data_IF_732636795459
#
_entry.id   IF_732636795459
#
_cell.length_a   1.000
_cell.length_b   1.000
_cell.length_c   1.000
_cell.angle_alpha   90.00
_cell.angle_beta   90.00
_cell.angle_gamma   90.00
#
_symmetry.space_group_name_H-M   'P 1'
#
loop_
_entity.id
_entity.type
_entity.pdbx_description
1 polymer ?
#
# COMPACT_ATOMS: atom_id res chain seq x y z
N UNK A 1 -0.76 10.12 -15.55
CA UNK A 1 -1.84 8.93 -16.27
C UNK A 1 -1.92 7.80 -14.75
N UNK A 2 -3.32 7.28 -14.32
CA UNK A 2 -3.49 6.23 -13.72
C UNK A 2 -3.87 4.66 -13.73
N UNK A 3 -3.37 4.40 -12.83
CA UNK A 3 -4.15 2.76 -12.73
C UNK A 3 -4.65 1.98 -12.03
N UNK A 4 -5.76 2.00 -11.94
CA UNK A 4 -6.69 1.14 -10.59
C UNK A 4 -6.35 -0.05 -10.78
N UNK A 5 -6.12 -0.54 -9.90
CA UNK A 5 -6.28 -2.31 -9.14
C UNK A 5 -6.91 -2.09 -9.13
N UNK A 6 -8.35 -3.59 -9.18
CA UNK A 6 -9.54 -3.98 -8.46
C UNK A 6 -9.10 -4.98 -7.98
N UNK A 7 -9.78 -5.64 -7.06
CA UNK A 7 -10.05 -7.53 -6.69
C UNK A 7 -11.78 -7.54 -6.98
N UNK A 8 -11.79 -8.71 -7.48
CA UNK A 8 -12.69 -10.01 -7.61
C UNK A 8 -12.65 -11.05 -6.57
N UNK A 9 -13.78 -11.52 -6.85
CA UNK A 9 -14.02 -13.35 -6.04
C UNK A 9 -13.46 -13.41 -4.63
N UNK A 10 -12.43 -13.57 -4.46
CA UNK A 10 -12.23 -12.91 -3.05
C UNK A 10 -10.50 -12.20 -2.58
N UNK A 11 -10.53 -11.94 -1.56
CA UNK A 11 -9.42 -11.67 -0.67
C UNK A 11 -8.27 -12.70 -0.84
N UNK A 12 -6.95 -12.33 -0.90
CA UNK A 12 -5.83 -12.91 -0.53
C UNK A 12 -5.35 -13.18 -2.24
N UNK A 13 -5.86 -12.70 -3.04
CA UNK A 13 -4.79 -13.46 -4.76
C UNK A 13 -3.96 -12.95 -4.90
N UNK A 14 -3.30 -12.09 -3.85
CA UNK A 14 -1.85 -11.65 -4.15
C UNK A 14 -1.56 -10.02 -5.09
N UNK A 15 -3.22 -9.50 -4.69
CA UNK A 15 -3.32 -8.12 -5.47
C UNK A 15 -1.96 -7.44 -5.55
N UNK A 16 -1.61 -7.41 -4.06
CA UNK A 16 -0.44 -6.25 -3.50
C UNK A 16 0.69 -6.66 -4.39
N UNK A 17 1.20 -7.99 -4.06
CA UNK A 17 2.28 -8.41 -5.26
C UNK A 17 2.10 -7.86 -6.68
N UNK A 18 1.07 -8.14 -7.29
CA UNK A 18 0.93 -8.44 -8.25
C UNK A 18 1.05 -6.45 -9.00
N UNK A 19 0.54 -5.87 -7.75
CA UNK A 19 0.60 -4.42 -8.00
C UNK A 19 2.47 -3.66 -8.24
N UNK A 20 2.76 -3.86 -6.91
CA UNK A 20 4.35 -4.38 -7.18
C UNK A 20 4.87 -4.71 -8.66
N UNK A 21 4.97 -5.53 -8.73
CA UNK A 21 5.88 -5.96 -9.67
C UNK A 21 5.06 -5.34 -11.20
N UNK A 22 3.96 -4.97 -10.86
CA UNK A 22 3.83 -3.85 -12.44
C UNK A 22 4.45 -2.76 -12.22
N UNK A 23 4.55 -1.91 -11.10
CA UNK A 23 5.37 -0.59 -10.70
C UNK A 23 6.64 -0.78 -11.37
N UNK A 24 7.49 -2.08 -10.72
CA UNK A 24 8.78 -2.50 -10.71
C UNK A 24 8.77 -2.14 -12.58
N UNK A 25 8.03 -2.80 -13.09
CA UNK A 25 7.83 -3.19 -14.62
C UNK A 25 7.75 -2.10 -15.40
N UNK A 26 7.03 -0.80 -15.03
CA UNK A 26 6.73 0.38 -15.59
C UNK A 26 8.27 1.36 -15.58
N UNK A 27 8.93 0.94 -14.18
CA UNK A 27 9.82 1.98 -13.64
C UNK A 27 11.49 1.19 -14.64
N UNK A 28 11.03 0.04 -14.67
CA UNK A 28 12.25 -0.66 -15.90
C UNK A 28 12.11 -0.30 -17.56
N UNK A 29 10.93 0.17 -17.59
CA UNK A 29 10.67 1.01 -19.16
C UNK A 29 11.17 2.20 -18.90
N UNK A 30 11.17 3.21 -17.78
CA UNK A 30 11.86 4.23 -17.33
C UNK A 30 10.74 5.16 -17.20
N UNK A 31 9.61 4.82 -16.55
CA UNK A 31 8.81 5.36 -16.18
C UNK A 31 8.76 5.44 -15.01
N UNK A 32 8.22 6.97 -14.24
CA UNK A 32 8.52 7.29 -12.94
C UNK A 32 6.68 6.25 -12.35
N UNK A 33 6.99 5.94 -11.30
CA UNK A 33 5.54 4.96 -10.82
C UNK A 33 5.49 5.15 -9.65
N UNK A 34 4.71 5.35 -9.11
CA UNK A 34 4.38 5.36 -7.31
C UNK A 34 3.21 4.68 -7.37
N UNK A 35 3.27 3.88 -6.18
CA UNK A 35 1.66 2.76 -5.98
C UNK A 35 1.19 3.64 -4.43
N UNK A 36 0.24 3.44 -4.68
CA UNK A 36 -1.32 4.00 -3.51
C UNK A 36 -2.00 2.96 -3.16
N UNK A 37 -1.96 2.56 -1.59
CA UNK A 37 -2.79 2.07 -1.30
C UNK A 37 -4.12 2.30 -0.44
N UNK A 38 -5.29 2.09 -1.13
CA UNK A 38 -6.30 2.30 -0.46
C UNK A 38 -7.24 1.30 0.06
N UNK A 39 -7.29 1.56 1.85
CA UNK A 39 -7.67 0.63 2.39
C UNK A 39 -9.44 1.41 2.85
N UNK A 40 -10.13 -0.09 3.05
CA UNK A 40 -11.25 0.39 3.15
C UNK A 40 -12.12 -0.02 4.82
N UNK A 41 -10.61 -0.16 5.94
CA UNK A 41 -11.19 0.11 7.11
C UNK A 41 -11.40 1.80 7.63
N UNK A 42 -12.07 1.66 8.93
CA UNK A 42 -12.93 2.84 9.54
C UNK A 42 -11.53 3.08 10.38
N UNK A 43 -10.27 2.31 10.77
CA UNK A 43 -9.26 2.94 11.57
C UNK A 43 -8.15 3.85 10.78
N UNK A 44 -8.09 4.85 11.66
CA UNK A 44 -7.23 5.72 10.77
C UNK A 44 -5.91 5.76 10.05
N UNK A 45 -5.39 4.65 11.17
CA UNK A 45 -4.27 3.92 10.76
C UNK A 45 -4.16 2.74 11.29
N UNK A 46 -3.12 1.86 11.01
CA UNK A 46 -3.14 0.04 11.75
C UNK A 46 -1.98 0.18 12.88
N UNK A 47 -1.91 1.49 13.60
CA UNK A 47 -1.54 1.25 14.83
C UNK A 47 -2.42 0.77 16.09
N UNK A 48 -3.74 0.82 15.34
CA UNK A 48 -4.75 0.65 16.54
C UNK A 48 -5.32 -1.27 16.74
N UNK A 49 -4.61 -1.61 15.19
CA UNK A 49 -4.89 -3.12 15.17
C UNK A 49 -3.85 -4.21 15.30
N UNK A 50 -4.63 -5.35 15.92
CA UNK A 50 -3.38 -6.35 16.54
C UNK A 50 -2.60 -6.99 15.39
N UNK A 51 -1.44 -6.86 15.53
CA UNK A 51 -0.47 -7.14 14.23
C UNK A 51 -0.28 -9.02 14.44
N UNK A 52 -0.71 -9.41 15.28
CA UNK A 52 -0.95 -11.30 15.24
C UNK A 52 -2.42 -11.67 14.26
N UNK A 53 -2.99 -10.69 13.94
CA UNK A 53 -4.93 -10.68 13.44
C UNK A 53 -4.51 -10.04 12.33
N UNK A 54 -4.01 -8.84 11.69
CA UNK A 54 -4.39 -8.11 11.07
C UNK A 54 -2.83 -8.35 9.95
N UNK A 55 -1.71 -8.55 10.43
CA UNK A 55 -0.42 -8.24 9.75
C UNK A 55 0.11 -6.74 10.56
N UNK A 56 1.58 -6.94 10.29
CA UNK A 56 2.77 -5.84 10.52
C UNK A 56 2.14 -4.67 10.68
N UNK A 57 2.79 -3.35 11.34
CA UNK A 57 2.20 -2.19 10.69
C UNK A 57 3.57 -1.63 9.89
N UNK A 58 3.55 -1.09 8.64
CA UNK A 58 4.54 -0.50 8.42
C UNK A 58 4.87 0.62 8.24
N UNK A 59 6.22 1.21 8.88
CA UNK A 59 6.60 2.52 9.47
C UNK A 59 7.41 3.03 7.94
N UNK A 60 7.01 3.88 7.40
CA UNK A 60 7.51 4.61 6.49
C UNK A 60 8.53 5.69 6.91
N UNK A 61 9.75 6.23 6.47
CA UNK A 61 10.67 6.97 6.69
C UNK A 61 9.93 8.70 7.15
N UNK A 62 8.76 9.10 7.02
CA UNK A 62 8.13 10.30 7.58
C UNK A 62 7.38 9.95 8.35
N UNK A 63 7.45 8.29 9.40
CA UNK A 63 7.06 8.31 10.52
C UNK A 63 5.54 7.98 10.74
N UNK A 64 4.94 7.71 9.22
CA UNK A 64 3.60 7.13 9.25
C UNK A 64 3.55 5.65 9.48
N UNK A 65 2.60 5.17 10.24
CA UNK A 65 2.46 3.90 9.93
C UNK A 65 1.32 3.07 9.59
N UNK A 66 1.32 2.52 8.46
CA UNK A 66 0.88 2.05 7.52
C UNK A 66 0.40 0.56 7.37
N UNK A 67 -0.11 0.26 6.48
CA UNK A 67 -0.47 -0.87 6.23
C UNK A 67 0.81 -2.15 5.62
N UNK A 68 0.55 -3.34 5.50
CA UNK A 68 2.35 -3.78 5.68
C UNK A 68 2.67 -3.97 3.71
N UNK A 69 1.54 -3.77 2.80
CA UNK A 69 1.43 -3.49 1.32
C UNK A 69 2.60 -2.60 0.98
N UNK A 70 2.54 -1.27 2.09
CA UNK A 70 3.66 -0.37 1.70
C UNK A 70 4.99 -0.95 1.42
N UNK A 71 5.18 -2.28 2.14
CA UNK A 71 7.05 -2.55 2.52
C UNK A 71 6.92 -3.58 1.71
N UNK A 72 5.73 -3.71 0.68
CA UNK A 72 6.00 -4.62 -0.36
C UNK A 72 6.49 -3.97 -1.69
N UNK A 73 5.25 -2.91 -1.63
CA UNK A 73 5.72 -1.62 -2.64
C UNK A 73 7.11 -0.90 -2.58
N UNK A 74 7.52 -0.58 -1.55
CA UNK A 74 8.57 -0.19 -1.34
C UNK A 74 9.98 -1.22 -1.96
N UNK A 75 10.17 -2.53 -1.69
CA UNK A 75 10.50 -3.63 -1.77
C UNK A 75 11.02 -3.59 -3.41
N UNK A 76 9.77 -3.52 -4.30
CA UNK A 76 9.76 -3.84 -5.71
C UNK A 76 10.63 -2.77 -6.04
N UNK A 77 9.89 -2.04 -6.10
CA UNK A 77 10.29 -0.30 -6.86
C UNK A 77 11.55 0.49 -6.11
N UNK A 78 11.72 0.04 -5.25
CA UNK A 78 13.42 0.77 -4.73
C UNK A 78 13.14 2.25 -4.48
N UNK A 79 11.51 2.92 -3.98
CA UNK A 79 11.32 4.25 -3.88
C UNK A 79 10.78 4.09 -2.55
N UNK A 80 10.94 4.71 -1.23
CA UNK A 80 10.46 5.07 -0.34
C UNK A 80 8.89 5.20 -0.83
N UNK A 81 8.23 4.89 0.27
CA UNK A 81 6.80 5.24 0.81
C UNK A 81 7.12 6.72 1.46
N UNK A 82 5.26 6.89 1.85
CA UNK A 82 5.64 7.80 2.53
C UNK A 82 3.79 7.66 3.21
N UNK A 83 3.58 8.88 3.66
CA UNK A 83 2.19 8.90 4.50
C UNK A 83 0.79 9.25 3.40
N UNK A 84 1.03 9.61 2.43
CA UNK A 84 -0.21 10.32 1.21
C UNK A 84 0.16 8.93 0.50
N UNK A 85 1.19 7.62 0.55
CA UNK A 85 0.93 6.53 -0.23
C UNK A 85 0.26 5.29 0.52
N UNK A 86 -0.69 5.30 1.67
CA UNK A 86 -1.69 4.81 2.13
C UNK A 86 -3.08 5.48 3.19
N UNK A 87 -4.09 5.21 2.24
CA UNK A 87 -5.21 6.13 2.14
C UNK A 87 -6.14 4.92 3.17
N UNK A 88 -6.92 5.24 4.19
CA UNK A 88 -7.80 4.65 5.09
C UNK A 88 -9.08 5.06 4.88
N UNK A 89 -10.25 5.01 5.14
CA UNK A 89 -11.93 5.13 5.30
C UNK A 89 -11.81 5.82 6.51
N UNK A 90 -11.17 5.91 7.78
CA UNK A 90 -11.36 6.21 8.80
C UNK A 90 -10.17 8.11 8.46
N UNK A 91 -9.68 7.63 7.99
CA UNK A 91 -8.66 9.38 7.56
C UNK A 91 -9.36 10.15 6.44
N UNK A 92 -10.94 9.66 5.77
CA UNK A 92 -11.18 10.54 4.81
C UNK A 92 -11.95 10.92 5.69
N UNK A 93 -12.72 10.15 6.97
CA UNK A 93 -13.91 10.83 7.32
C UNK A 93 -13.59 12.03 8.85
N UNK A 94 -12.14 12.00 8.95
CA UNK A 94 -11.96 12.66 9.89
C UNK A 94 -11.62 14.19 9.90
#
# INVERSE_FOLDING_TARGET
RYVFITGGVVSSLGKGIAAAALGALLQARGYRARIKKLDPYLNVDPGTMSPYQHGEVFVTDDGAETDLDLGHYERFTGRSANQQDNITTGRIYK
#
